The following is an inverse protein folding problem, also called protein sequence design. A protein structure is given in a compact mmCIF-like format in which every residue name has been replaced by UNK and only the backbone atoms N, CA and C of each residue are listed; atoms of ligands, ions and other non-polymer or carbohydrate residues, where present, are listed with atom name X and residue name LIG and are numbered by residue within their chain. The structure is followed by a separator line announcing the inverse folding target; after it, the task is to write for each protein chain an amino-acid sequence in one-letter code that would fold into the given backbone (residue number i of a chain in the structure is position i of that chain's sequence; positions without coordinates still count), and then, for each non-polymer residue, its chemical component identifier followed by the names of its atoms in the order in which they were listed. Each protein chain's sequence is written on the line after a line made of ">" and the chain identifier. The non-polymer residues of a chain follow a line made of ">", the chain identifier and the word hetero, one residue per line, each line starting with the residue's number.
data_IF_675747580589
#
_entry.id   IF_675747580589
#
_cell.length_a   1.000
_cell.length_b   1.000
_cell.length_c   1.000
_cell.angle_alpha   90.00
_cell.angle_beta   90.00
_cell.angle_gamma   90.00
#
_symmetry.space_group_name_H-M   'P 1'
#
loop_
_entity.id
_entity.type
_entity.pdbx_description
1 polymer ?
#
# COMPACT_ATOMS: atom_id res chain seq x y z
N UNK A 1 6.20 -78.48 -17.63
CA UNK A 1 5.51 -77.65 -19.21
C UNK A 1 5.07 -77.02 -19.02
N UNK A 2 4.29 -76.15 -17.88
CA UNK A 2 3.58 -75.27 -18.31
C UNK A 2 4.22 -73.64 -17.94
N UNK A 3 5.01 -73.51 -17.44
CA UNK A 3 5.87 -72.55 -16.94
C UNK A 3 7.04 -72.11 -18.28
N UNK A 4 6.75 -72.88 -19.24
CA UNK A 4 7.70 -72.45 -20.80
C UNK A 4 7.05 -71.97 -21.38
N UNK A 5 5.61 -72.42 -21.66
CA UNK A 5 4.47 -71.99 -22.79
C UNK A 5 4.09 -70.40 -22.10
N UNK A 6 4.26 -70.36 -20.68
CA UNK A 6 3.92 -68.61 -19.87
C UNK A 6 5.09 -68.01 -20.21
N UNK A 7 6.27 -67.98 -20.31
CA UNK A 7 7.60 -67.62 -20.76
C UNK A 7 7.31 -66.69 -22.41
N UNK A 8 7.08 -67.79 -22.97
CA UNK A 8 7.40 -67.65 -24.78
C UNK A 8 5.99 -66.07 -24.81
N UNK A 9 4.81 -66.61 -23.89
CA UNK A 9 3.91 -65.37 -23.96
C UNK A 9 4.06 -64.41 -23.41
N UNK A 10 5.42 -63.83 -22.91
CA UNK A 10 5.81 -63.02 -21.99
C UNK A 10 7.01 -62.60 -23.06
N UNK A 11 7.22 -63.18 -23.94
CA UNK A 11 8.31 -63.13 -24.38
C UNK A 11 8.12 -61.63 -25.84
N UNK A 12 8.15 -60.82 -24.91
CA UNK A 12 7.86 -59.24 -25.53
C UNK A 12 8.46 -59.57 -27.25
N UNK A 13 7.74 -59.64 -28.51
CA UNK A 13 8.11 -59.53 -29.51
C UNK A 13 8.79 -58.27 -29.98
N UNK A 14 9.64 -57.71 -30.01
CA UNK A 14 10.45 -56.63 -29.92
C UNK A 14 9.48 -56.06 -31.23
N UNK A 15 8.75 -55.44 -31.15
CA UNK A 15 8.31 -54.45 -32.55
C UNK A 15 9.44 -53.47 -33.04
N UNK A 16 9.35 -54.17 -34.73
CA UNK A 16 11.11 -53.10 -34.75
C UNK A 16 10.80 -51.83 -34.73
N UNK A 17 12.02 -51.75 -34.28
CA UNK A 17 11.76 -49.94 -33.84
C UNK A 17 11.56 -48.93 -34.84
N UNK A 18 11.14 -49.21 -36.58
CA UNK A 18 10.97 -48.48 -37.52
C UNK A 18 9.04 -48.37 -37.15
N UNK A 19 8.67 -49.48 -37.11
CA UNK A 19 7.17 -49.85 -36.96
C UNK A 19 6.85 -48.85 -35.54
N UNK A 20 7.43 -49.09 -34.17
CA UNK A 20 7.21 -48.27 -33.16
C UNK A 20 7.69 -46.29 -33.73
N UNK A 21 8.18 -46.14 -34.36
CA UNK A 21 8.57 -44.76 -34.78
C UNK A 21 7.34 -44.75 -35.37
N UNK A 22 6.64 -45.28 -36.28
CA UNK A 22 6.15 -44.63 -37.01
C UNK A 22 4.79 -44.82 -36.42
N UNK A 23 4.29 -45.71 -35.83
CA UNK A 23 3.13 -45.22 -34.79
C UNK A 23 2.99 -43.98 -33.66
N UNK A 24 4.14 -44.17 -33.29
CA UNK A 24 4.15 -42.32 -32.43
C UNK A 24 4.06 -41.03 -33.62
N UNK A 25 4.88 -41.16 -34.33
CA UNK A 25 4.82 -40.43 -35.69
C UNK A 25 3.17 -40.13 -35.84
N UNK A 26 2.33 -41.08 -36.28
CA UNK A 26 0.80 -41.38 -36.55
C UNK A 26 -0.01 -40.88 -35.30
N UNK A 27 0.03 -41.53 -33.96
CA UNK A 27 -0.28 -40.95 -32.63
C UNK A 27 0.10 -39.17 -32.12
N UNK A 28 1.31 -39.18 -32.67
CA UNK A 28 2.03 -37.51 -32.40
C UNK A 28 1.05 -36.38 -34.06
N UNK A 29 0.81 -37.42 -35.11
CA UNK A 29 0.03 -36.30 -36.15
C UNK A 29 -1.37 -36.08 -35.87
N UNK A 30 -1.94 -36.99 -35.28
CA UNK A 30 -3.18 -36.80 -34.62
C UNK A 30 -3.52 -36.16 -34.01
N UNK A 31 -2.37 -35.83 -32.22
CA UNK A 31 -2.68 -35.14 -31.46
C UNK A 31 -2.57 -33.74 -31.80
N UNK A 32 -1.04 -33.49 -32.60
CA UNK A 32 -1.24 -32.15 -33.16
C UNK A 32 -2.09 -31.71 -34.01
N UNK A 33 -2.97 -32.50 -34.80
CA UNK A 33 -4.28 -31.84 -35.39
C UNK A 33 -5.14 -31.62 -34.79
N UNK A 34 -5.61 -32.17 -33.16
CA UNK A 34 -6.55 -31.90 -31.98
C UNK A 34 -5.91 -30.90 -31.06
N UNK A 35 -4.51 -30.50 -30.91
CA UNK A 35 -4.22 -29.43 -30.47
C UNK A 35 -4.35 -28.08 -30.45
N UNK A 36 -5.19 -27.64 -31.77
CA UNK A 36 -5.14 -26.29 -31.50
C UNK A 36 -6.90 -26.31 -31.19
N UNK A 37 -7.58 -27.27 -31.18
CA UNK A 37 -9.02 -27.15 -30.53
C UNK A 37 -8.76 -27.47 -29.50
N UNK A 38 -8.11 -28.03 -29.02
CA UNK A 38 -7.99 -28.18 -27.26
C UNK A 38 -7.62 -26.90 -26.41
N UNK A 39 -6.78 -26.34 -27.05
CA UNK A 39 -5.87 -25.04 -27.06
C UNK A 39 -6.71 -23.95 -26.97
N UNK A 40 -7.91 -23.93 -27.84
CA UNK A 40 -9.09 -22.80 -28.05
C UNK A 40 -9.83 -23.03 -26.55
N UNK A 41 -10.34 -24.82 -26.75
CA UNK A 41 -10.95 -25.04 -25.41
C UNK A 41 -10.40 -24.14 -24.29
N UNK A 42 -9.10 -24.74 -23.72
CA UNK A 42 -8.89 -24.51 -22.46
C UNK A 42 -8.71 -22.65 -22.57
N UNK A 43 -8.56 -22.46 -23.63
CA UNK A 43 -8.49 -20.60 -23.69
C UNK A 43 -9.77 -20.35 -22.84
N UNK A 44 -10.82 -20.99 -23.73
CA UNK A 44 -12.15 -20.41 -23.10
C UNK A 44 -12.59 -20.70 -21.58
N UNK A 45 -12.43 -21.94 -21.10
CA UNK A 45 -12.34 -22.51 -19.87
C UNK A 45 -11.49 -21.64 -18.94
N UNK A 46 -10.44 -21.19 -19.59
CA UNK A 46 -9.47 -20.54 -18.60
C UNK A 46 -10.61 -19.03 -18.49
N UNK A 47 -10.74 -18.45 -19.30
CA UNK A 47 -11.59 -17.52 -19.80
C UNK A 47 -13.12 -17.13 -18.52
N UNK A 48 -13.54 -18.20 -18.58
CA UNK A 48 -14.80 -18.15 -17.89
C UNK A 48 -14.68 -18.75 -16.33
N UNK A 49 -12.84 -19.08 -16.26
CA UNK A 49 -13.39 -19.69 -14.68
C UNK A 49 -12.38 -18.18 -13.97
N UNK A 50 -11.82 -17.37 -14.69
CA UNK A 50 -11.70 -16.29 -14.36
C UNK A 50 -12.85 -14.69 -14.32
N UNK A 51 -13.72 -14.95 -14.80
CA UNK A 51 -15.12 -14.19 -14.88
C UNK A 51 -16.24 -15.52 -13.32
N UNK A 52 -15.48 -15.98 -13.09
CA UNK A 52 -15.72 -16.81 -11.82
C UNK A 52 -15.35 -16.10 -10.33
N UNK A 53 -14.26 -15.42 -10.52
CA UNK A 53 -13.61 -15.27 -9.48
C UNK A 53 -14.43 -13.85 -8.81
N UNK A 54 -15.24 -13.36 -9.22
CA UNK A 54 -15.45 -12.15 -8.44
C UNK A 54 -17.13 -12.34 -8.06
N UNK A 55 -17.52 -14.21 -7.74
CA UNK A 55 -18.31 -14.13 -7.68
C UNK A 55 -18.92 -14.51 -6.16
N UNK A 56 -19.68 -14.15 -5.10
CA UNK A 56 -19.17 -14.06 -3.98
C UNK A 56 -19.40 -15.18 -3.41
N UNK A 57 -19.87 -16.57 -3.70
CA UNK A 57 -20.10 -17.65 -3.27
C UNK A 57 -18.73 -18.54 -2.76
N UNK A 58 -17.40 -17.65 -3.60
CA UNK A 58 -16.21 -18.21 -3.70
C UNK A 58 -15.42 -17.14 -2.88
N UNK A 59 -15.94 -16.55 -2.54
CA UNK A 59 -15.20 -15.55 -1.33
C UNK A 59 -15.48 -15.82 0.04
N UNK A 60 -14.38 -16.15 0.46
CA UNK A 60 -14.39 -17.10 2.11
C UNK A 60 -14.40 -15.47 3.22
N UNK A 61 -14.40 -14.16 2.73
CA UNK A 61 -13.93 -13.41 3.36
C UNK A 61 -12.05 -12.47 3.24
N UNK A 62 -11.86 -11.95 4.17
CA UNK A 62 -10.45 -11.82 4.15
C UNK A 62 -10.06 -12.36 5.91
N UNK A 63 -9.29 -13.26 5.90
CA UNK A 63 -8.01 -13.78 6.96
C UNK A 63 -7.08 -12.89 7.42
N UNK A 64 -6.92 -12.66 8.37
CA UNK A 64 -5.25 -11.77 8.74
C UNK A 64 -4.74 -13.08 9.23
N UNK A 65 -3.06 -13.58 8.50
CA UNK A 65 -2.83 -14.91 8.86
C UNK A 65 -1.60 -14.48 9.77
N UNK A 66 -1.25 -13.05 10.07
CA UNK A 66 -0.52 -12.52 11.40
C UNK A 66 -1.40 -12.65 12.99
N UNK A 67 -0.73 -13.29 13.75
CA UNK A 67 -1.74 -13.62 15.02
C UNK A 67 -1.07 -12.04 15.97
N UNK A 68 -0.01 -11.44 15.14
CA UNK A 68 0.88 -10.29 16.53
C UNK A 68 -0.47 -8.87 15.79
N UNK A 69 -1.32 -9.02 14.88
CA UNK A 69 -1.80 -7.58 14.42
C UNK A 69 -3.31 -7.63 15.47
N UNK A 70 -3.39 -8.84 15.57
CA UNK A 70 -5.24 -8.42 16.51
C UNK A 70 -6.02 -7.04 16.29
N UNK A 71 -6.23 -6.92 14.90
CA UNK A 71 -6.61 -5.91 14.71
C UNK A 71 -8.29 -5.37 15.52
N UNK A 72 -8.80 -4.09 15.71
CA UNK A 72 -10.16 -3.94 16.42
C UNK A 72 -9.36 -4.75 17.66
N UNK A 73 -8.91 -5.22 18.52
CA UNK A 73 -9.04 -5.68 19.37
C UNK A 73 -8.65 -5.22 20.94
N UNK A 74 -7.92 -3.86 20.95
CA UNK A 74 -6.96 -2.74 21.43
C UNK A 74 -7.60 -1.92 21.63
N UNK A 75 -7.66 -1.09 23.12
CA UNK A 75 -8.13 0.04 23.17
C UNK A 75 -7.96 1.47 22.72
N UNK A 76 -8.43 2.26 21.76
CA UNK A 76 -8.12 3.55 20.83
C UNK A 76 -7.68 4.33 22.21
N UNK A 77 -6.74 5.06 22.22
CA UNK A 77 -6.41 6.11 23.38
C UNK A 77 -6.49 7.04 22.62
N UNK A 78 -6.74 7.82 21.12
CA UNK A 78 -6.72 8.70 20.75
C UNK A 78 -8.13 9.16 21.00
N UNK A 79 -8.65 10.25 21.57
CA UNK A 79 -9.62 10.54 21.70
C UNK A 79 -9.89 12.18 21.56
N UNK A 80 -11.38 12.98 21.86
CA UNK A 80 -11.71 14.43 21.74
C UNK A 80 -10.67 15.23 22.28
N UNK A 81 -9.58 15.59 23.02
CA UNK A 81 -8.28 15.98 23.21
C UNK A 81 -6.73 16.10 22.49
N UNK A 82 -7.04 14.85 21.21
CA UNK A 82 -5.96 14.75 20.63
C UNK A 82 -6.45 15.35 18.88
N UNK A 83 -8.27 15.15 18.79
CA UNK A 83 -8.71 15.74 17.93
C UNK A 83 -8.27 17.25 17.90
N UNK A 84 -8.72 17.84 19.17
CA UNK A 84 -8.40 19.49 19.12
C UNK A 84 -7.58 19.56 18.87
N UNK A 85 -6.42 19.21 18.79
CA UNK A 85 -4.70 19.00 19.06
C UNK A 85 -4.49 19.41 17.00
N UNK A 86 -5.66 18.50 16.78
CA UNK A 86 -4.94 18.24 15.33
C UNK A 86 -6.09 19.63 14.68
N UNK A 87 -7.36 20.07 14.84
CA UNK A 87 -7.87 21.14 14.64
C UNK A 87 -6.92 22.42 15.19
N UNK A 88 -5.97 22.62 15.88
CA UNK A 88 -5.27 23.42 16.37
C UNK A 88 -4.01 23.50 15.15
N UNK A 89 -3.94 22.29 14.88
CA UNK A 89 -2.77 22.29 13.91
C UNK A 89 -3.01 22.76 12.36
N UNK A 90 -4.24 22.07 11.91
CA UNK A 90 -4.53 22.81 10.33
C UNK A 90 -4.48 24.15 10.53
N UNK A 91 -5.42 24.81 11.55
CA UNK A 91 -5.01 26.40 11.52
C UNK A 91 -3.87 27.17 11.37
N UNK A 92 -3.16 26.14 12.00
CA UNK A 92 -1.54 26.72 12.16
C UNK A 92 -0.67 26.55 11.02
N UNK A 93 -1.20 25.37 10.22
CA UNK A 93 -0.71 25.16 9.09
C UNK A 93 -1.38 25.49 7.83
N UNK A 94 -2.50 25.99 8.16
CA UNK A 94 -2.92 26.71 6.76
C UNK A 94 -2.20 28.63 6.68
N UNK A 95 -2.05 28.46 7.54
CA UNK A 95 -1.04 29.95 7.73
C UNK A 95 0.49 29.88 7.32
N UNK A 96 0.90 28.41 7.00
CA UNK A 96 2.27 28.23 6.70
C UNK A 96 2.81 27.50 5.31
N UNK A 97 1.59 27.33 4.40
CA UNK A 97 1.56 26.18 3.46
C UNK A 97 1.96 27.03 2.45
N UNK A 98 0.83 28.26 2.37
CA UNK A 98 1.60 29.68 0.84
C UNK A 98 2.88 29.42 1.06
N UNK A 99 3.73 29.25 2.06
CA UNK A 99 5.55 29.41 2.49
C UNK A 99 5.97 28.56 1.52
N UNK A 100 7.27 29.39 1.15
CA UNK A 100 8.10 28.38 0.61
C UNK A 100 8.52 26.99 1.16
N UNK A 101 9.26 26.07 0.37
CA UNK A 101 9.36 24.69 0.76
C UNK A 101 10.39 24.82 2.04
N UNK A 102 11.30 25.60 2.70
CA UNK A 102 12.28 25.79 3.88
C UNK A 102 11.20 26.16 5.10
N UNK A 103 10.18 27.26 4.84
CA UNK A 103 9.43 27.63 5.68
C UNK A 103 8.48 26.22 6.43
N UNK A 104 8.20 25.77 5.07
CA UNK A 104 7.10 24.47 5.69
C UNK A 104 8.30 23.17 6.57
N UNK A 105 9.52 22.86 5.90
CA UNK A 105 10.17 22.64 6.64
C UNK A 105 10.84 22.91 7.95
N UNK A 106 10.79 24.43 8.29
CA UNK A 106 11.18 25.02 9.26
C UNK A 106 10.19 24.84 10.31
N UNK A 107 9.37 24.89 10.19
CA UNK A 107 7.90 25.27 10.75
C UNK A 107 7.72 23.66 11.43
N UNK A 108 7.85 22.42 10.66
CA UNK A 108 7.54 21.06 10.85
C UNK A 108 8.94 20.30 11.87
N UNK A 109 9.83 21.02 11.43
CA UNK A 109 11.03 20.86 12.73
C UNK A 109 11.18 21.54 13.83
N UNK A 110 10.71 22.54 14.00
CA UNK A 110 9.99 23.00 15.33
C UNK A 110 8.95 22.44 16.07
N UNK A 111 7.64 22.08 15.39
CA UNK A 111 6.99 21.15 16.02
C UNK A 111 7.60 19.95 16.68
N UNK A 112 8.20 19.25 15.64
CA UNK A 112 8.46 17.88 16.08
C UNK A 112 9.65 17.87 17.04
N UNK A 113 10.28 18.89 17.17
CA UNK A 113 11.39 18.71 18.34
C UNK A 113 10.22 19.42 19.52
N UNK A 114 9.65 19.95 19.84
CA UNK A 114 8.86 19.85 20.59
C UNK A 114 7.92 19.38 21.12
N UNK A 115 7.53 18.22 20.54
CA UNK A 115 7.28 16.95 20.33
C UNK A 115 8.24 15.83 20.82
N UNK A 116 9.10 16.12 21.48
CA UNK A 116 10.54 15.53 21.75
C UNK A 116 11.06 14.19 20.76
N UNK A 117 10.55 14.82 19.60
CA UNK A 117 11.37 13.59 18.21
C UNK A 117 13.08 14.12 18.34
N UNK A 118 13.31 13.32 17.46
CA UNK A 118 14.90 13.55 17.31
C UNK A 118 15.05 14.06 15.31
N UNK A 119 14.10 14.95 15.44
CA UNK A 119 14.21 15.49 14.03
C UNK A 119 15.57 16.50 13.47
N UNK A 120 15.20 16.38 12.06
CA UNK A 120 16.10 16.70 11.18
C UNK A 120 15.32 17.10 9.58
N UNK A 121 15.97 18.37 8.88
CA UNK A 121 15.56 18.06 7.50
C UNK A 121 16.68 17.31 6.23
N UNK A 122 16.14 17.68 4.90
CA UNK A 122 16.50 16.79 4.51
C UNK A 122 16.49 17.75 2.77
N UNK A 123 17.61 18.59 2.60
CA UNK A 123 17.62 19.16 0.78
C UNK A 123 17.41 18.27 0.10
N UNK A 124 16.55 18.13 -0.84
CA UNK A 124 17.12 16.98 -2.42
C UNK A 124 16.78 17.92 -3.70
N UNK A 125 17.75 17.76 -4.61
CA UNK A 125 17.86 18.41 -6.25
C UNK A 125 17.78 17.58 -6.36
N UNK A 126 16.35 16.91 -7.53
CA UNK A 126 16.15 15.98 -8.96
C UNK A 126 16.34 16.80 -9.66
N UNK A 127 17.46 16.34 -10.86
CA UNK A 127 17.08 16.66 -12.51
C UNK A 127 15.92 15.65 -13.27
N UNK A 128 15.21 16.44 -13.57
CA UNK A 128 13.87 15.96 -14.32
C UNK A 128 14.77 15.78 -15.29
N UNK A 129 14.30 14.55 -16.52
CA UNK A 129 14.72 14.28 -17.78
C UNK A 129 14.38 15.40 -19.13
N UNK A 130 13.94 16.37 -18.47
CA UNK A 130 12.89 17.86 -19.19
C UNK A 130 14.29 18.84 -18.58
N UNK A 131 15.60 18.84 -17.90
CA UNK A 131 16.33 19.27 -17.36
C UNK A 131 15.56 20.26 -16.54
N UNK A 132 14.70 20.58 -16.13
CA UNK A 132 14.39 21.16 -14.67
C UNK A 132 15.06 20.57 -13.66
N UNK A 133 15.06 21.33 -12.63
CA UNK A 133 15.83 21.27 -11.16
C UNK A 133 14.67 21.54 -10.42
N UNK A 134 14.05 20.35 -9.79
CA UNK A 134 13.47 20.55 -8.60
C UNK A 134 13.79 20.21 -7.57
N UNK A 135 13.82 20.87 -6.54
CA UNK A 135 14.31 21.35 -5.09
C UNK A 135 13.20 21.45 -4.15
N UNK A 136 13.21 20.34 -2.97
CA UNK A 136 12.26 20.28 -1.85
C UNK A 136 13.50 20.47 -0.77
N UNK A 137 12.02 19.84 0.19
CA UNK A 137 12.95 19.80 1.86
C UNK A 137 12.13 19.16 2.29
N UNK A 138 12.42 17.86 2.83
CA UNK A 138 11.73 16.75 3.64
C UNK A 138 11.95 17.20 5.00
N UNK A 139 11.07 16.93 5.75
CA UNK A 139 10.93 17.41 7.33
C UNK A 139 11.07 15.64 7.77
N UNK A 140 11.99 15.03 8.62
CA UNK A 140 11.50 14.01 9.84
C UNK A 140 11.68 14.07 10.87
N UNK A 141 11.10 13.16 11.72
CA UNK A 141 11.41 13.09 13.09
C UNK A 141 11.84 11.61 13.52
N UNK A 142 12.26 11.18 14.45
CA UNK A 142 12.56 9.93 15.03
C UNK A 142 12.44 9.84 16.22
N UNK A 143 11.02 8.95 16.98
CA UNK A 143 11.13 8.47 18.35
C UNK A 143 11.63 7.34 18.28
N UNK A 144 12.11 7.16 19.69
CA UNK A 144 12.97 6.44 19.77
C UNK A 144 12.15 5.87 20.93
N UNK A 145 11.53 4.42 20.64
CA UNK A 145 10.44 4.10 21.93
C UNK A 145 11.25 3.47 23.11
N UNK A 146 10.69 3.88 23.98
CA UNK A 146 11.46 3.42 25.13
C UNK A 146 11.58 1.92 25.75
N UNK A 147 10.83 0.75 25.03
CA UNK A 147 10.82 -0.11 25.66
C UNK A 147 11.11 -0.86 23.77
N UNK A 148 11.84 -0.17 22.75
CA UNK A 148 12.60 -0.57 21.31
C UNK A 148 14.03 -1.20 21.82
N UNK A 149 14.72 -2.24 20.86
CA UNK A 149 15.91 -2.35 21.09
C UNK A 149 16.28 -1.42 20.07
N UNK A 150 15.60 -0.57 19.40
CA UNK A 150 16.13 0.39 17.98
C UNK A 150 16.41 0.11 16.72
N UNK A 151 16.09 -1.36 16.71
CA UNK A 151 16.22 -2.69 15.59
C UNK A 151 15.02 -2.88 14.85
N UNK A 152 13.64 -2.03 14.52
CA UNK A 152 12.77 -2.27 14.18
C UNK A 152 12.04 -0.57 14.34
N UNK A 153 11.70 -0.03 13.23
CA UNK A 153 10.80 0.85 12.72
C UNK A 153 9.48 1.11 12.42
N UNK A 154 8.51 1.70 12.66
CA UNK A 154 7.29 2.51 11.94
C UNK A 154 7.69 3.68 10.93
N UNK A 155 6.93 3.59 9.91
CA UNK A 155 7.43 4.88 9.45
C UNK A 155 5.83 5.39 8.83
N UNK A 156 5.42 6.67 9.26
CA UNK A 156 4.40 7.25 9.00
C UNK A 156 4.54 8.35 8.35
N UNK A 157 3.74 8.73 7.54
CA UNK A 157 4.23 10.20 6.38
C UNK A 157 2.96 10.51 6.04
N UNK A 158 3.47 11.50 5.82
CA UNK A 158 2.04 12.85 4.79
C UNK A 158 3.15 13.54 4.00
N UNK A 159 2.44 13.42 2.92
CA UNK A 159 3.11 14.31 2.07
C UNK A 159 2.36 15.83 2.33
N UNK A 160 2.97 17.22 1.48
CA UNK A 160 2.31 18.34 1.54
C UNK A 160 1.55 18.53 0.66
N UNK A 161 1.46 17.96 -0.85
CA UNK A 161 0.45 18.32 -1.69
C UNK A 161 -0.15 16.43 -1.70
N UNK A 162 -0.94 16.24 -1.90
CA UNK A 162 -2.16 15.12 -1.96
C UNK A 162 -1.90 14.55 -3.58
N UNK A 163 -2.06 13.14 -3.60
CA UNK A 163 -2.42 12.75 -4.79
C UNK A 163 -3.02 13.51 -6.04
N UNK A 164 -4.11 14.21 -5.36
CA UNK A 164 -5.30 15.09 -6.47
C UNK A 164 -4.62 16.20 -6.63
N UNK A 165 -3.36 16.88 -6.20
CA UNK A 165 -2.83 18.09 -6.28
C UNK A 165 -3.38 19.29 -5.20
N UNK A 166 -4.29 19.21 -4.37
CA UNK A 166 -4.82 19.33 -3.45
C UNK A 166 -3.77 20.07 -2.02
N UNK A 167 -4.01 20.41 -1.56
CA UNK A 167 -2.68 20.51 -0.21
C UNK A 167 -3.47 19.50 0.98
N UNK A 168 -2.26 19.03 1.64
CA UNK A 168 -2.90 18.21 2.69
C UNK A 168 -2.63 18.37 4.18
N UNK A 169 -3.48 18.99 4.46
CA UNK A 169 -3.41 19.67 5.24
C UNK A 169 -3.74 19.06 6.45
N UNK A 170 -5.29 18.19 6.45
CA UNK A 170 -6.10 17.01 7.49
C UNK A 170 -4.85 16.15 7.68
N UNK A 171 -3.75 15.62 6.52
CA UNK A 171 -2.92 14.17 6.75
C UNK A 171 -1.89 14.91 7.39
N UNK A 172 -1.33 16.27 7.55
CA UNK A 172 -0.51 16.61 8.19
C UNK A 172 -0.64 16.65 9.87
N UNK A 173 -1.81 17.06 9.81
CA UNK A 173 -1.92 17.88 10.97
C UNK A 173 -2.46 16.93 12.21
N UNK A 174 -3.20 15.72 11.67
CA UNK A 174 -3.03 14.20 11.83
C UNK A 174 -1.84 13.69 12.27
N UNK A 175 -1.13 13.73 11.70
CA UNK A 175 0.36 13.28 11.84
C UNK A 175 1.10 13.87 13.16
N UNK A 176 1.02 15.51 13.26
CA UNK A 176 1.60 16.27 14.20
C UNK A 176 0.82 15.57 15.54
N UNK A 177 -0.75 15.90 15.81
CA UNK A 177 -1.55 15.01 16.49
C UNK A 177 -1.03 14.14 17.19
N UNK A 178 -0.36 13.11 16.29
CA UNK A 178 -0.36 11.24 16.50
C UNK A 178 1.32 11.51 17.11
N UNK A 179 1.80 12.78 16.75
CA UNK A 179 3.42 12.54 17.37
C UNK A 179 3.54 13.20 18.67
N UNK A 180 2.12 13.82 19.32
CA UNK A 180 1.98 13.75 20.40
C UNK A 180 1.39 12.69 21.05
N UNK A 181 0.55 12.47 20.79
CA UNK A 181 0.03 10.90 21.58
C UNK A 181 1.18 9.89 21.54
N UNK A 182 2.16 9.99 20.85
CA UNK A 182 3.18 8.37 20.54
C UNK A 182 4.27 9.16 22.06
N UNK A 183 4.14 10.31 22.20
CA UNK A 183 5.40 10.57 22.97
C UNK A 183 4.66 10.39 24.52
N UNK A 184 3.21 10.73 24.64
CA UNK A 184 2.28 10.69 25.54
C UNK A 184 2.56 9.16 26.45
N UNK A 185 2.31 8.30 25.20
CA UNK A 185 2.34 6.71 25.72
C UNK A 185 3.40 6.03 25.63
N UNK A 186 4.08 5.16 26.74
CA UNK A 186 5.35 5.00 26.99
C UNK A 186 5.34 3.62 26.61
N UNK A 187 4.64 2.47 25.60
CA UNK A 187 4.19 1.07 25.64
C UNK A 187 4.85 0.42 24.16
N UNK A 188 5.07 1.00 23.48
CA UNK A 188 5.97 1.12 21.91
C UNK A 188 6.70 0.56 21.85
N UNK A 189 6.82 -0.84 21.55
CA UNK A 189 7.74 -1.60 21.53
C UNK A 189 8.66 -1.42 19.66
N UNK A 190 8.41 -0.55 19.10
CA UNK A 190 9.24 -0.22 17.75
C UNK A 190 9.44 1.51 18.31
N UNK A 191 10.44 1.77 17.01
CA UNK A 191 10.48 3.54 16.85
C UNK A 191 9.66 3.55 15.90
N UNK A 192 9.58 5.04 16.43
CA UNK A 192 8.22 5.54 15.32
C UNK A 192 9.36 6.91 14.22
N UNK A 193 9.16 6.60 12.94
CA UNK A 193 8.99 7.58 11.95
C UNK A 193 8.46 8.22 11.59
N UNK A 194 8.42 9.73 11.78
CA UNK A 194 7.52 10.53 11.59
C UNK A 194 8.26 11.05 9.96
N UNK A 195 7.40 11.41 8.99
CA UNK A 195 8.20 12.07 7.83
C UNK A 195 7.22 12.70 7.02
N UNK A 196 7.33 13.98 6.55
CA UNK A 196 6.64 14.96 5.88
C UNK A 196 7.30 15.21 4.83
N UNK A 197 7.10 14.88 3.64
CA UNK A 197 7.36 14.96 2.41
C UNK A 197 7.17 16.59 1.43
N UNK A 198 7.91 16.84 0.86
CA UNK A 198 8.09 18.26 0.15
C UNK A 198 7.89 17.22 -1.25
N UNK A 199 6.84 17.66 -2.47
CA UNK A 199 6.76 17.38 -3.67
C UNK A 199 6.29 15.44 -3.91
N UNK A 200 5.05 15.32 -3.14
CA UNK A 200 4.53 14.03 -2.98
C UNK A 200 5.99 12.92 -3.29
N UNK A 201 5.77 12.37 -4.19
CA UNK A 201 6.65 11.17 -4.49
C UNK A 201 8.45 11.26 -4.53
N UNK A 202 8.75 12.51 -5.12
CA UNK A 202 10.25 12.76 -5.43
C UNK A 202 10.32 12.97 -3.88
N UNK A 203 9.93 13.31 -2.91
CA UNK A 203 10.61 13.68 -1.75
C UNK A 203 10.84 12.76 -1.20
N UNK A 204 9.80 11.64 -1.02
CA UNK A 204 9.05 10.18 -0.68
C UNK A 204 10.55 9.33 -1.33
N UNK A 205 10.91 9.42 -1.92
CA UNK A 205 12.16 8.91 -2.76
C UNK A 205 13.19 9.15 -2.56
N UNK A 206 13.70 10.52 -1.83
CA UNK A 206 14.74 10.95 -1.95
C UNK A 206 14.87 10.92 -0.38
N UNK A 207 14.14 10.63 0.54
CA UNK A 207 14.19 9.91 2.13
C UNK A 207 14.58 8.81 1.72
N UNK A 208 13.76 8.08 1.24
CA UNK A 208 14.74 6.37 1.35
C UNK A 208 15.90 6.15 0.64
N UNK A 209 15.89 6.93 -0.48
CA UNK A 209 17.40 6.70 -0.61
C UNK A 209 18.34 7.16 0.10
N UNK A 210 18.40 8.00 0.60
CA UNK A 210 19.59 8.69 1.79
C UNK A 210 19.19 7.69 3.02
N UNK A 211 17.83 7.24 3.76
CA UNK A 211 17.72 6.10 4.56
C UNK A 211 18.55 5.46 4.63
N UNK A 212 18.08 4.27 3.11
CA UNK A 212 19.00 3.07 2.92
C UNK A 212 20.30 3.12 2.29
N UNK A 213 20.87 4.40 2.13
CA UNK A 213 22.37 4.95 2.28
C UNK A 213 23.00 4.37 0.17
N UNK A 214 21.23 4.52 -0.80
CA UNK A 214 21.81 4.33 -1.92
C UNK A 214 21.28 5.67 -2.66
N UNK A 215 22.68 5.75 -3.65
CA UNK A 215 22.52 6.89 -4.71
C UNK A 215 21.58 6.43 -5.97
N UNK A 216 20.46 6.99 -6.11
CA UNK A 216 19.80 6.78 -7.30
C UNK A 216 19.86 7.88 -7.97
N UNK A 217 20.27 8.68 -8.19
CA UNK A 217 20.72 10.13 -8.97
C UNK A 217 20.08 11.15 -8.96
N UNK A 218 19.53 11.21 -7.29
CA UNK A 218 19.18 12.03 -6.56
C UNK A 218 20.39 12.98 -5.90
N UNK A 219 20.80 14.18 -6.26
CA UNK A 219 21.87 14.59 -4.85
C UNK A 219 21.30 15.52 -3.82
N UNK A 220 21.45 14.65 -2.54
CA UNK A 220 20.87 15.04 -1.69
C UNK A 220 21.40 15.69 -0.07
N UNK A 221 21.70 16.65 -0.07
CA UNK A 221 22.50 16.97 1.23
C UNK A 221 21.57 17.48 2.40
N UNK A 222 22.01 16.87 3.76
CA UNK A 222 21.34 16.71 4.57
C UNK A 222 22.75 16.84 5.77
N UNK A 223 22.54 18.41 6.75
CA UNK A 223 22.75 18.12 7.92
C UNK A 223 23.14 17.67 9.10
N UNK A 224 22.57 16.42 9.01
CA UNK A 224 22.23 15.09 9.65
C UNK A 224 21.16 13.70 8.93
N UNK A 225 21.18 12.57 9.05
CA UNK A 225 20.36 11.65 8.71
C UNK A 225 20.67 11.05 9.88
N UNK A 226 19.38 11.04 10.98
CA UNK A 226 19.03 10.38 12.33
C UNK A 226 18.55 9.32 11.38
N UNK A 227 19.14 7.97 11.82
CA UNK A 227 18.71 6.36 10.92
C UNK A 227 17.72 6.12 12.24
N UNK A 228 17.08 5.30 12.32
CA UNK A 228 16.67 3.71 13.32
C UNK A 228 17.07 2.61 12.50
N UNK A 229 16.16 1.93 12.97
CA UNK A 229 16.44 0.34 12.62
C UNK A 229 15.36 -0.05 11.04
N UNK A 230 15.06 -1.50 10.98
CA UNK A 230 14.82 -1.84 9.47
C UNK A 230 13.33 -1.13 10.23
N UNK A 231 12.71 -0.63 8.79
CA UNK A 231 11.31 0.10 8.89
C UNK A 231 10.83 -1.41 8.16
N UNK A 232 9.87 -2.01 9.26
CA UNK A 232 8.76 -3.28 8.74
C UNK A 232 7.69 -2.57 8.40
N UNK A 233 6.68 -1.19 8.10
CA UNK A 233 5.64 -0.97 8.12
C UNK A 233 5.88 0.40 7.32
N UNK A 234 5.29 0.99 6.37
CA UNK A 234 5.07 2.24 6.27
C UNK A 234 3.55 2.64 5.88
N UNK A 235 3.02 3.80 6.86
CA UNK A 235 1.25 4.24 6.51
C UNK A 235 2.11 5.71 6.31
N UNK A 236 1.10 5.82 4.48
CA UNK A 236 1.01 7.42 4.43
C UNK A 236 -0.14 7.95 4.35
N UNK A 237 -0.45 9.30 5.25
CA UNK A 237 -1.42 9.79 5.45
C UNK A 237 -1.66 11.21 4.26
N UNK A 238 -3.03 10.31 3.56
CA UNK A 238 -3.44 11.57 2.39
C UNK A 238 -5.24 11.71 2.56
N UNK A 239 -5.03 12.84 3.23
CA UNK A 239 -6.06 13.68 3.85
C UNK A 239 -6.41 15.18 2.97
N UNK A 240 -6.68 15.16 1.59
CA UNK A 240 -7.11 16.81 0.80
C UNK A 240 -8.00 17.68 1.27
N UNK A 241 -7.12 18.66 1.74
CA UNK A 241 -8.02 19.93 2.21
C UNK A 241 -8.36 19.73 3.93
N UNK A 242 -9.31 20.68 3.99
CA UNK A 242 -10.11 20.91 5.05
C UNK A 242 -11.58 20.49 4.88
N UNK A 243 -11.92 19.78 4.00
CA UNK A 243 -13.17 19.31 3.99
C UNK A 243 -13.76 18.06 4.68
N UNK A 244 -14.79 17.36 4.82
CA UNK A 244 -15.00 16.14 5.47
C UNK A 244 -14.90 15.73 4.10
N UNK A 245 -14.91 14.08 4.80
CA UNK A 245 -14.25 12.76 4.09
C UNK A 245 -16.01 11.92 3.69
N UNK A 246 -15.99 11.10 2.83
CA UNK A 246 -16.88 10.02 3.05
C UNK A 246 -16.92 9.12 2.82
N UNK A 247 -15.04 8.31 2.36
CA UNK A 247 -14.54 7.03 2.20
C UNK A 247 -13.00 7.22 2.72
N UNK A 248 -12.78 6.23 2.71
CA UNK A 248 -11.02 5.95 3.18
C UNK A 248 -10.70 5.24 1.74
N UNK A 249 -9.98 5.52 0.65
CA UNK A 249 -9.44 4.82 -0.60
C UNK A 249 -8.32 4.43 -0.09
N UNK A 250 -8.03 3.39 -0.03
CA UNK A 250 -6.58 2.44 0.03
C UNK A 250 -5.92 2.18 -0.91
N UNK A 251 -4.43 2.48 -1.32
CA UNK A 251 -3.67 2.79 -2.38
C UNK A 251 -2.61 1.63 -1.79
N UNK A 252 -2.02 0.67 -2.57
CA UNK A 252 -1.15 -0.16 -2.20
C UNK A 252 -0.08 -0.64 -3.37
N UNK A 253 -0.36 0.04 -4.76
CA UNK A 253 0.56 -0.93 -5.37
C UNK A 253 1.68 0.17 -5.92
N UNK A 254 2.58 -0.76 -5.75
CA UNK A 254 4.26 -0.04 -5.95
C UNK A 254 4.58 -0.51 -7.06
N UNK A 255 5.61 -0.03 -7.38
CA UNK A 255 6.77 0.09 -8.39
C UNK A 255 6.69 -0.93 -9.20
N UNK A 256 6.66 -1.61 -10.67
CA UNK A 256 6.60 -2.89 -10.62
C UNK A 256 5.54 -3.75 -10.58
N UNK A 257 4.49 -3.62 -9.97
CA UNK A 257 3.62 -4.16 -9.88
C UNK A 257 3.68 -5.09 -8.14
N UNK A 258 4.60 -4.53 -7.57
CA UNK A 258 5.11 -4.70 -6.25
C UNK A 258 4.07 -4.89 -5.46
N UNK A 259 3.14 -5.37 -4.54
CA UNK A 259 2.24 -5.44 -3.38
C UNK A 259 2.74 -5.71 -2.09
N UNK A 260 2.07 -5.30 -1.38
CA UNK A 260 2.17 -5.39 0.11
C UNK A 260 1.88 -6.60 0.61
N UNK A 261 2.04 -7.41 1.76
CA UNK A 261 1.63 -8.18 2.75
C UNK A 261 -0.15 -7.65 2.99
N UNK A 262 -0.96 -8.92 2.09
CA UNK A 262 -2.27 -8.17 2.69
C UNK A 262 -2.98 -8.25 3.47
N UNK A 263 -2.10 -8.99 5.21
CA UNK A 263 -2.31 -8.76 6.67
C UNK A 263 -2.93 -7.19 6.67
N UNK A 264 -1.84 -6.40 6.29
CA UNK A 264 -1.51 -4.76 6.01
C UNK A 264 -2.70 -4.59 6.05
N UNK A 265 -3.47 -4.61 4.53
CA UNK A 265 -4.48 -3.95 4.49
C UNK A 265 -5.67 -4.57 5.02
N UNK A 266 -6.11 -5.55 5.28
CA UNK A 266 -6.84 -6.60 5.96
C UNK A 266 -6.98 -5.89 7.36
N UNK A 267 -6.04 -5.51 7.95
CA UNK A 267 -5.61 -4.57 9.36
C UNK A 267 -6.39 -3.52 9.50
N UNK A 268 -6.17 -2.57 8.23
CA UNK A 268 -6.70 -1.27 8.30
C UNK A 268 -8.15 -1.20 7.90
N UNK A 269 -8.34 -2.04 6.83
CA UNK A 269 -9.73 -2.76 6.73
C UNK A 269 -10.98 -2.47 8.07
N UNK A 270 -10.52 -3.85 9.03
CA UNK A 270 -10.76 -4.03 9.88
C UNK A 270 -11.16 -3.34 11.15
N UNK A 271 -9.97 -2.35 11.06
CA UNK A 271 -9.75 -1.59 12.33
C UNK A 271 -10.54 -0.32 11.49
N UNK A 272 -10.66 0.26 10.22
CA UNK A 272 -11.61 1.39 10.36
C UNK A 272 -13.12 0.87 10.10
N UNK A 273 -13.63 -0.29 9.71
CA UNK A 273 -14.70 -0.84 9.92
C UNK A 273 -15.71 -0.71 11.28
N UNK A 274 -14.42 -1.48 11.90
CA UNK A 274 -15.40 -2.04 13.45
C UNK A 274 -14.82 -0.95 14.52
N UNK A 275 -13.64 0.01 14.14
CA UNK A 275 -13.31 0.97 15.13
C UNK A 275 -13.87 2.52 14.60
N UNK A 276 -13.83 2.72 13.87
CA UNK A 276 -13.77 4.18 13.16
C UNK A 276 -14.59 4.24 12.52
N UNK A 277 -15.96 2.98 12.19
CA UNK A 277 -16.68 3.29 11.63
C UNK A 277 -17.10 3.71 10.24
N UNK A 278 -15.83 3.60 9.57
CA UNK A 278 -15.60 4.69 8.10
C UNK A 278 -15.89 3.62 6.73
N UNK A 279 -16.35 3.82 5.83
CA UNK A 279 -16.46 2.95 4.38
C UNK A 279 -15.07 2.80 3.73
N UNK A 280 -14.26 1.89 3.71
CA UNK A 280 -13.11 1.92 2.96
C UNK A 280 -13.56 1.25 1.67
N UNK A 281 -12.56 1.77 0.26
CA UNK A 281 -12.97 1.75 -0.58
C UNK A 281 -11.46 1.01 -1.36
N UNK A 282 -11.42 -0.09 -2.00
CA UNK A 282 -9.70 -0.11 -3.20
C UNK A 282 -9.96 0.80 -3.69
N UNK A 283 -8.93 1.83 -4.17
CA UNK A 283 -8.91 2.96 -4.79
C UNK A 283 -10.02 3.58 -4.77
N UNK A 284 -10.01 4.57 -5.92
CA UNK A 284 -10.58 5.92 -6.13
C UNK A 284 -11.97 5.30 -7.01
N UNK A 285 -12.79 4.22 -6.62
CA UNK A 285 -14.07 3.83 -6.53
C UNK A 285 -14.96 4.14 -5.36
N UNK A 286 -15.67 4.98 -5.13
CA UNK A 286 -16.10 5.56 -4.31
C UNK A 286 -17.06 4.74 -3.59
N UNK A 287 -17.87 5.15 -2.23
CA UNK A 287 -18.40 4.26 -1.43
C UNK A 287 -18.32 2.96 -1.59
N UNK A 288 -18.36 1.92 -1.71
CA UNK A 288 -17.87 0.77 -1.96
C UNK A 288 -19.26 0.32 -1.77
N UNK A 289 -20.38 0.36 -2.12
CA UNK A 289 -22.14 -0.51 -2.20
C UNK A 289 -21.80 -2.23 -2.79
N UNK A 290 -21.31 -2.35 -1.84
CA UNK A 290 -22.43 -4.06 -2.37
C UNK A 290 -23.25 -3.79 -3.15
N UNK A 291 -23.94 -4.22 -4.19
CA UNK A 291 -24.62 -4.00 -5.17
C UNK A 291 -26.16 -4.51 -4.27
N UNK A 292 -27.39 -4.38 -4.47
CA UNK A 292 -28.31 -4.14 -3.77
C UNK A 292 -28.86 -5.91 -3.73
N UNK A 293 -28.36 -6.27 -5.13
CA UNK A 293 -28.60 -7.04 -6.02
C UNK A 293 -27.43 -8.08 -6.68
N UNK A 294 -27.52 -9.57 -6.37
CA UNK A 294 -25.99 -10.39 -6.04
C UNK A 294 -25.34 -10.30 -7.88
N UNK A 295 -26.07 -9.77 -8.75
CA UNK A 295 -25.64 -9.47 -9.81
C UNK A 295 -24.77 -8.38 -10.00
N UNK A 296 -25.26 -7.34 -9.16
CA UNK A 296 -24.56 -5.80 -9.07
C UNK A 296 -23.43 -6.02 -8.13
N UNK A 297 -23.47 -6.70 -7.13
CA UNK A 297 -22.41 -7.20 -6.10
C UNK A 297 -20.96 -7.79 -7.44
N UNK A 298 -21.70 -9.10 -8.01
CA UNK A 298 -20.79 -9.13 -8.78
C UNK A 298 -20.07 -8.32 -10.01
N UNK A 299 -20.59 -7.15 -10.48
CA UNK A 299 -19.94 -6.41 -11.49
C UNK A 299 -19.71 -5.26 -10.54
N UNK A 300 -19.65 -4.80 -9.53
CA UNK A 300 -18.54 -3.99 -8.61
C UNK A 300 -17.26 -4.90 -7.95
N UNK A 301 -17.66 -6.24 -8.35
CA UNK A 301 -16.33 -7.07 -7.46
C UNK A 301 -15.14 -7.17 -8.52
N UNK A 302 -16.16 -7.25 -9.77
CA UNK A 302 -15.20 -7.23 -11.19
C UNK A 302 -14.75 -6.04 -11.63
N UNK A 303 -15.50 -5.23 -11.19
CA UNK A 303 -14.84 -3.67 -11.54
C UNK A 303 -13.63 -3.37 -10.75
N UNK A 304 -13.64 -4.08 -9.55
CA UNK A 304 -12.73 -3.57 -8.22
C UNK A 304 -11.22 -4.75 -8.98
N UNK A 305 -11.46 -5.76 -9.70
CA UNK A 305 -10.75 -6.87 -9.69
C UNK A 305 -9.59 -6.52 -11.12
N UNK A 306 -10.53 -5.62 -11.99
CA UNK A 306 -9.99 -5.20 -13.11
C UNK A 306 -9.40 -3.73 -13.14
N UNK A 307 -10.07 -2.94 -11.92
CA UNK A 307 -9.07 -1.99 -11.74
C UNK A 307 -7.96 -2.01 -11.26
N UNK A 308 -7.89 -2.68 -9.83
CA UNK A 308 -6.84 -3.75 -9.08
C UNK A 308 -5.66 -3.84 -10.76
N UNK A 309 -6.26 -4.77 -11.30
CA UNK A 309 -5.68 -5.70 -12.38
C UNK A 309 -4.64 -4.30 -13.42
N UNK A 310 -5.57 -3.06 -13.58
CA UNK A 310 -5.02 -2.41 -14.31
C UNK A 310 -3.94 -1.28 -13.96
N UNK A 311 -3.95 -1.19 -12.14
CA UNK A 311 -3.01 -0.40 -11.45
C UNK A 311 -1.91 -1.18 -11.52
N UNK A 312 -1.60 -2.49 -11.65
CA UNK A 312 -0.64 -3.27 -11.06
C UNK A 312 -0.14 -3.89 -12.78
N UNK A 313 -0.97 -3.17 -13.51
CA UNK A 313 -0.36 -3.41 -14.96
C UNK A 313 1.06 -2.84 -15.46
N UNK A 314 0.20 -0.97 -15.17
CA UNK A 314 0.73 0.09 -15.30
C UNK A 314 2.29 0.43 -14.66
N UNK A 315 2.46 -0.67 -13.62
CA UNK A 315 3.94 -0.93 -13.06
C UNK A 315 3.99 0.52 -12.48
N UNK A 316 3.39 1.55 -12.47
CA UNK A 316 3.62 2.62 -11.74
C UNK A 316 3.39 3.06 -10.20
N UNK A 317 3.79 3.27 -9.54
CA UNK A 317 3.13 3.27 -7.89
C UNK A 317 1.93 4.30 -7.82
N UNK A 318 0.87 3.46 -7.31
CA UNK A 318 -0.41 4.21 -7.42
C UNK A 318 -0.29 6.02 -5.69
N UNK A 319 0.63 5.93 -5.39
CA UNK A 319 0.64 6.60 -4.40
C UNK A 319 2.67 6.67 -3.75
N UNK A 320 2.95 7.61 -2.87
CA UNK A 320 4.21 7.65 -2.51
C UNK A 320 4.38 6.62 -1.45
N UNK A 321 3.71 5.81 -0.99
CA UNK A 321 4.14 4.56 -0.38
C UNK A 321 4.30 3.37 -0.77
N UNK A 322 3.96 3.94 -2.21
CA UNK A 322 4.03 2.38 -3.19
C UNK A 322 5.40 2.53 -3.64
N UNK A 323 6.37 3.76 -3.11
CA UNK A 323 7.90 3.14 -3.60
C UNK A 323 8.62 2.91 -2.50
N UNK A 324 8.37 2.83 -1.12
CA UNK A 324 9.15 1.79 -0.12
C UNK A 324 8.43 0.71 -0.56
N UNK A 325 8.12 -0.02 -1.23
CA UNK A 325 7.87 -1.31 -1.28
C UNK A 325 9.25 -2.03 -2.23
N UNK A 326 9.71 -1.24 -2.89
CA UNK A 326 11.10 -1.14 -3.62
C UNK A 326 12.16 -1.67 -2.43
N UNK A 327 11.93 -1.51 -1.69
CA UNK A 327 12.72 -1.60 -0.15
C UNK A 327 12.59 -2.77 0.98
N UNK A 328 11.55 -3.64 0.57
CA UNK A 328 10.93 -4.37 1.30
C UNK A 328 10.32 -3.63 2.40
N UNK A 329 9.40 -3.00 2.11
CA UNK A 329 8.74 -1.94 3.25
C UNK A 329 7.28 -2.37 2.97
N UNK A 330 6.49 -2.66 3.72
CA UNK A 330 5.41 -3.42 3.21
C UNK A 330 4.39 -1.94 3.85
N UNK A 331 4.19 -1.23 2.65
CA UNK A 331 3.53 0.24 2.40
C UNK A 331 2.49 0.10 1.91
N UNK A 332 1.14 1.23 2.53
CA UNK A 332 0.06 1.76 2.02
C UNK A 332 -0.49 2.97 2.26
N UNK A 333 -1.19 3.48 1.16
CA UNK A 333 -1.70 4.92 1.40
C UNK A 333 -3.22 4.66 1.86
N UNK A 334 -3.57 5.69 2.96
CA UNK A 334 -4.85 5.90 3.30
C UNK A 334 -5.12 7.00 3.19
N UNK A 335 -6.20 7.60 1.92
CA UNK A 335 -6.67 8.51 1.12
C UNK A 335 -7.93 8.84 1.39
N UNK A 336 -8.51 10.18 1.85
CA UNK A 336 -9.50 10.90 2.26
C UNK A 336 -10.30 11.00 0.91
N UNK A 337 -11.28 10.16 0.30
CA UNK A 337 -12.29 10.83 -0.72
C UNK A 337 -12.73 12.09 -0.14
N UNK A 338 -13.06 12.60 -0.83
CA UNK A 338 -13.57 14.09 -0.26
C UNK A 338 -15.71 14.07 -0.49
N UNK A 339 -16.37 14.11 0.45
CA UNK A 339 -17.70 14.07 0.71
C UNK A 339 -17.86 14.73 -0.24
N UNK A 340 -19.00 14.15 -1.43
CA UNK A 340 -19.91 14.80 -2.27
C UNK A 340 -21.32 14.64 -2.11
N UNK A 341 -22.02 14.35 -0.94
CA UNK A 341 -22.83 14.32 -0.45
C UNK A 341 -23.70 13.02 -0.39
N UNK A 342 -23.27 12.24 -1.02
CA UNK A 342 -24.18 11.04 -0.92
C UNK A 342 -24.06 9.57 0.60
N UNK A 343 -22.87 10.34 1.37
CA UNK A 343 -22.81 9.60 2.73
C UNK A 343 -22.55 10.44 3.86
N UNK A 344 -22.66 10.10 5.09
CA UNK A 344 -22.53 10.65 6.31
C UNK A 344 -21.11 10.70 6.26
N UNK A 345 -20.62 12.40 6.19
CA UNK A 345 -19.67 12.52 6.05
C UNK A 345 -18.81 12.47 7.54
N UNK A 346 -17.09 12.27 7.66
CA UNK A 346 -15.90 12.32 8.85
C UNK A 346 -14.72 12.98 8.77
N UNK A 347 -14.59 13.59 9.73
CA UNK A 347 -13.86 14.56 10.12
C UNK A 347 -12.34 14.05 10.87
N UNK A 348 -11.70 14.23 11.27
CA UNK A 348 -10.37 14.00 12.52
C UNK A 348 -11.13 13.35 13.30
N UNK A 349 -12.15 12.94 14.06
CA UNK A 349 -13.14 12.17 14.74
C UNK A 349 -13.36 11.04 14.93
N UNK A 350 -13.03 10.82 13.15
CA UNK A 350 -12.99 9.47 12.80
C UNK A 350 -11.78 8.94 11.86
N UNK A 351 -10.93 9.85 11.68
CA UNK A 351 -9.47 9.11 11.75
C UNK A 351 -8.81 9.35 12.03
N UNK A 352 -8.56 9.72 13.70
CA UNK A 352 -7.85 9.25 15.04
C UNK A 352 -8.27 8.07 15.34
N UNK A 353 -9.54 7.65 14.98
CA UNK A 353 -10.44 6.37 16.22
C UNK A 353 -10.19 4.62 15.83
#
# INVERSE_FOLDING_TARGET
>A
MLLSSLKEKFARKKTPLGKRLEQRRRIIRRLKGYVPAMSILLYFVGAIWLLLLPYDGYNKGTYISENALLPAQVNVYYGAGDINIAHAYRERILKVIDGDSEKRADFMLAELRQAGFNAATQHYTMKNATFDEIKGVNTFGIYHAPRSDGTEALLLSAPWKSRTGEDNINGVASLLSLAKLFKRNTYWSKDIILLVTDEYTYGMQAWLEAYHGVSGGMSYSSDVMPRSGVIQAAINMDFPGTREYESLAILFEGANGQLPNLDLINTVVTVAKYTAQVPCTLHDNGAGQRGQSPFESYLASLKHLTDTIRYQALGHPSSDAGLALRYKIDAITIHGITATGAYQPFDFHRIGM
#
